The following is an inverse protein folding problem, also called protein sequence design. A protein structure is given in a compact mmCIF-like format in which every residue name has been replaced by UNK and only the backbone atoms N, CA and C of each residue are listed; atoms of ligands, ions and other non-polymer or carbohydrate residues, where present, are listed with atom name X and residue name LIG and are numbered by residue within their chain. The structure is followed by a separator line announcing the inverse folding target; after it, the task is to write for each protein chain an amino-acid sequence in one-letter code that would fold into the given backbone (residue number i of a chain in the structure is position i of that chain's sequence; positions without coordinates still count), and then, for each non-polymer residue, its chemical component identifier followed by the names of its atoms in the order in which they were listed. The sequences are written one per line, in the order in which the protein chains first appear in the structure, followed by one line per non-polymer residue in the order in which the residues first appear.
data_IF_637670557889
#
_entry.id   IF_637670557889
#
_cell.length_a   1.000
_cell.length_b   1.000
_cell.length_c   1.000
_cell.angle_alpha   90.00
_cell.angle_beta   90.00
_cell.angle_gamma   90.00
#
_symmetry.space_group_name_H-M   'P 1'
#
loop_
_entity.id
_entity.type
_entity.pdbx_description
1 polymer ?
#
# COMPACT_ATOMS: atom_id res chain seq x y z
N UNK A 1 -8.20 4.89 3.20
CA UNK A 1 -8.54 5.67 2.01
C UNK A 1 -8.41 7.07 3.05
N UNK A 2 -9.25 7.10 4.05
CA UNK A 2 -9.08 8.17 4.66
C UNK A 2 -8.05 9.11 5.10
N UNK A 3 -7.19 8.70 5.79
CA UNK A 3 -6.12 8.82 6.36
C UNK A 3 -4.80 9.31 5.43
N UNK A 4 -5.02 8.63 3.78
CA UNK A 4 -4.62 8.99 2.69
C UNK A 4 -4.86 10.29 1.98
N UNK A 5 -6.49 10.39 2.42
CA UNK A 5 -7.15 11.19 1.24
C UNK A 5 -7.38 10.89 0.13
N UNK A 6 -7.30 9.79 -0.39
CA UNK A 6 -7.30 9.12 -1.79
C UNK A 6 -8.41 7.65 -1.88
N UNK A 7 -8.55 7.70 -2.78
CA UNK A 7 -9.32 6.13 -3.21
C UNK A 7 -8.16 5.16 -3.35
N UNK A 8 -8.38 3.91 -2.74
CA UNK A 8 -7.80 2.93 -2.71
C UNK A 8 -8.25 1.51 -3.06
N UNK A 9 -7.45 1.04 -4.13
CA UNK A 9 -7.46 -0.27 -5.18
C UNK A 9 -7.38 -0.91 -3.88
N UNK A 10 -7.92 -2.35 -3.91
CA UNK A 10 -7.22 -3.36 -2.52
C UNK A 10 -6.88 -4.37 -3.98
N UNK A 11 -6.06 -5.64 -3.69
CA UNK A 11 -5.54 -6.46 -4.11
C UNK A 11 -6.81 -7.51 -4.59
N UNK A 12 -7.55 -8.27 -5.10
CA UNK A 12 -8.38 -8.90 -5.65
C UNK A 12 -7.44 -10.00 -4.91
N UNK A 13 -6.16 -10.80 -4.80
CA UNK A 13 -5.46 -11.57 -4.32
C UNK A 13 -5.23 -11.37 -3.20
N UNK A 14 -5.38 -12.68 -2.14
CA UNK A 14 -4.74 -12.61 -1.01
C UNK A 14 -3.13 -12.33 -1.22
N UNK A 15 -2.21 -12.99 -2.26
CA UNK A 15 -0.76 -13.21 -2.21
C UNK A 15 -0.55 -12.64 -3.30
N UNK A 16 -0.42 -11.56 -3.34
CA UNK A 16 0.07 -10.13 -4.35
C UNK A 16 1.25 -10.80 -4.78
N UNK A 17 2.46 -10.32 -3.64
CA UNK A 17 3.73 -11.27 -3.91
C UNK A 17 4.25 -12.65 -4.31
N UNK A 18 3.34 -13.43 -4.11
CA UNK A 18 3.49 -14.72 -4.78
C UNK A 18 2.88 -14.75 -5.92
N UNK A 19 1.68 -14.42 -5.87
CA UNK A 19 1.52 -14.04 -7.91
C UNK A 19 2.45 -13.45 -8.73
N UNK A 20 2.93 -12.58 -7.94
CA UNK A 20 4.14 -11.57 -9.24
C UNK A 20 5.45 -12.18 -9.01
N UNK A 21 5.88 -13.09 -8.48
CA UNK A 21 6.74 -14.15 -8.40
C UNK A 21 5.90 -15.43 -9.39
N UNK A 22 5.27 -15.88 -9.11
CA UNK A 22 4.94 -17.17 -10.48
C UNK A 22 4.66 -16.74 -11.69
N UNK A 23 4.01 -14.90 -11.82
CA UNK A 23 3.88 -14.46 -13.38
C UNK A 23 5.10 -14.04 -13.98
N UNK A 24 6.36 -14.01 -13.19
CA UNK A 24 7.80 -13.99 -13.67
C UNK A 24 8.01 -15.24 -14.05
N UNK A 25 8.09 -16.26 -13.35
CA UNK A 25 8.14 -17.36 -13.74
C UNK A 25 7.34 -18.10 -15.35
N UNK A 26 6.60 -17.79 -14.89
CA UNK A 26 5.69 -18.01 -16.84
C UNK A 26 6.30 -17.92 -17.85
N UNK A 27 6.56 -15.93 -17.47
CA UNK A 27 7.10 -15.57 -18.09
C UNK A 27 8.65 -15.52 -18.72
N UNK A 28 9.53 -16.42 -18.10
CA UNK A 28 10.53 -16.47 -18.09
C UNK A 28 10.48 -18.50 -18.89
N UNK A 29 9.84 -18.98 -18.37
CA UNK A 29 9.23 -20.31 -19.00
C UNK A 29 8.88 -20.08 -20.54
N UNK A 30 8.45 -19.04 -20.79
CA UNK A 30 7.91 -18.61 -22.21
C UNK A 30 6.50 -19.10 -21.95
N UNK A 31 5.87 -19.94 -21.05
CA UNK A 31 4.38 -20.03 -21.15
C UNK A 31 3.33 -18.65 -20.67
N UNK A 32 3.63 -17.63 -20.58
CA UNK A 32 3.16 -16.42 -20.97
C UNK A 32 4.20 -15.46 -21.48
N UNK A 33 3.66 -14.84 -22.58
CA UNK A 33 4.42 -13.99 -23.64
C UNK A 33 4.75 -12.82 -22.55
N UNK A 34 4.51 -12.04 -21.99
CA UNK A 34 4.50 -10.61 -21.29
C UNK A 34 3.99 -10.66 -20.15
N UNK A 35 4.14 -10.73 -19.08
CA UNK A 35 3.56 -10.26 -17.53
C UNK A 35 2.13 -8.73 -17.84
N UNK A 36 2.65 -7.91 -18.60
CA UNK A 36 1.61 -7.27 -19.05
C UNK A 36 0.22 -7.63 -19.66
N UNK A 37 0.52 -9.21 -20.25
CA UNK A 37 -0.84 -9.55 -20.84
C UNK A 37 -1.43 -10.62 -19.48
N UNK A 38 -1.05 -10.76 -18.60
CA UNK A 38 -1.77 -11.67 -17.51
C UNK A 38 -2.83 -10.27 -16.61
N UNK A 39 -3.77 -11.53 -16.59
CA UNK A 39 -5.15 -10.64 -15.98
C UNK A 39 -4.82 -9.71 -14.85
N UNK A 40 -6.13 -8.56 -14.76
CA UNK A 40 -6.21 -7.99 -13.75
C UNK A 40 -6.45 -8.48 -12.74
N UNK A 41 -6.20 -8.09 -11.67
CA UNK A 41 -6.23 -8.84 -10.04
C UNK A 41 -6.36 -7.57 -8.99
N UNK A 42 -7.02 -6.39 -9.49
CA UNK A 42 -7.09 -5.61 -8.85
C UNK A 42 -8.92 -5.96 -8.42
N UNK A 43 -8.99 -5.38 -6.75
CA UNK A 43 -10.08 -5.66 -5.96
C UNK A 43 -11.18 -4.29 -6.44
N UNK A 44 -11.90 -4.22 -5.32
CA UNK A 44 -12.59 -2.96 -5.15
C UNK A 44 -12.16 -1.57 -4.70
N UNK A 45 -12.78 -0.68 -4.62
CA UNK A 45 -12.14 0.73 -4.92
C UNK A 45 -12.68 1.21 -3.57
N UNK A 46 -12.13 1.77 -2.27
CA UNK A 46 -12.27 2.26 -1.26
C UNK A 46 -12.23 3.67 -1.06
N UNK A 47 -13.16 4.58 -1.00
CA UNK A 47 -13.05 5.94 -1.10
C UNK A 47 -13.46 6.16 0.31
N UNK A 48 -12.01 7.98 0.32
CA UNK A 48 -12.41 8.44 1.50
C UNK A 48 -13.74 9.07 1.71
N UNK A 49 -13.51 8.93 2.85
CA UNK A 49 -14.40 9.91 4.02
C UNK A 49 -13.53 11.35 3.95
N UNK A 50 -13.99 12.43 3.60
CA UNK A 50 -13.39 13.57 3.43
C UNK A 50 -13.78 14.24 4.85
N UNK A 51 -14.93 13.79 5.39
CA UNK A 51 -14.92 14.20 7.28
C UNK A 51 -14.02 13.39 8.41
N UNK A 52 -13.45 12.45 7.59
CA UNK A 52 -12.36 12.11 8.63
C UNK A 52 -11.31 12.53 8.41
N UNK A 53 -10.59 13.51 7.23
CA UNK A 53 -9.40 13.30 6.58
C UNK A 53 -9.11 14.04 7.98
N UNK A 54 -9.52 15.60 8.44
CA UNK A 54 -9.02 15.90 9.23
C UNK A 54 -8.91 15.83 10.43
N UNK A 55 -9.41 14.53 11.04
CA UNK A 55 -9.16 13.68 11.88
C UNK A 55 -8.07 12.96 12.34
N UNK A 56 -7.69 12.62 10.47
CA UNK A 56 -6.26 12.10 10.34
C UNK A 56 -5.33 12.56 10.53
N UNK A 57 -5.38 13.88 9.87
CA UNK A 57 -4.51 14.97 9.69
C UNK A 57 -3.41 15.20 11.15
N UNK A 58 -4.54 15.56 12.07
CA UNK A 58 -4.28 16.25 13.46
C UNK A 58 -3.29 14.67 14.63
N UNK A 59 -3.85 13.89 13.59
CA UNK A 59 -3.42 12.43 14.28
C UNK A 59 -1.96 11.94 13.61
N UNK A 60 -1.91 12.29 12.74
CA UNK A 60 -0.37 12.24 11.96
C UNK A 60 0.33 13.50 12.49
N UNK A 61 0.03 14.81 12.78
CA UNK A 61 0.81 15.82 13.82
C UNK A 61 1.54 15.19 15.21
N UNK A 62 0.55 14.64 15.44
CA UNK A 62 0.61 14.19 17.15
C UNK A 62 1.45 13.33 16.60
N UNK A 63 1.12 12.05 15.86
CA UNK A 63 2.08 11.13 15.80
C UNK A 63 4.28 11.44 15.53
N UNK A 64 3.80 12.54 14.31
CA UNK A 64 5.53 12.96 14.09
C UNK A 64 6.34 13.64 15.35
N UNK A 65 5.29 14.65 16.12
CA UNK A 65 5.94 15.14 17.01
C UNK A 65 6.46 14.32 18.41
N UNK A 66 5.55 13.00 18.24
CA UNK A 66 6.10 11.71 19.14
C UNK A 66 7.17 11.12 18.78
N UNK A 67 7.03 10.82 17.43
CA UNK A 67 8.42 9.99 16.43
C UNK A 67 9.56 10.59 16.88
N UNK A 68 9.44 12.26 16.72
CA UNK A 68 11.03 13.46 16.76
C UNK A 68 11.65 13.02 17.56
N UNK A 69 10.34 13.03 18.93
CA UNK A 69 11.29 13.00 20.68
C UNK A 69 11.82 11.73 20.58
N UNK A 70 10.98 10.19 20.21
CA UNK A 70 11.77 9.38 20.57
C UNK A 70 13.10 9.18 20.10
N UNK A 71 13.06 9.34 18.88
CA UNK A 71 14.33 9.12 17.94
C UNK A 71 15.26 10.03 18.67
N UNK A 72 15.27 11.48 18.95
CA UNK A 72 16.10 12.29 19.35
C UNK A 72 16.71 11.73 20.84
N UNK A 73 15.30 10.71 21.52
CA UNK A 73 16.10 10.54 23.12
C UNK A 73 16.63 9.34 23.04
N UNK A 74 17.09 8.76 21.62
CA UNK A 74 17.05 7.39 21.60
C UNK A 74 18.92 7.33 21.44
N UNK A 75 19.77 6.80 22.33
CA UNK A 75 21.02 6.49 22.40
C UNK A 75 21.91 5.79 21.34
N UNK A 76 21.41 5.50 20.40
CA UNK A 76 21.80 5.29 19.05
C UNK A 76 22.58 6.13 18.01
N UNK A 77 22.68 7.73 18.49
CA UNK A 77 23.36 8.93 17.23
C UNK A 77 24.64 9.53 18.31
#
# INVERSE_FOLDING_TARGET
ADALGRPLIHSAVPEASARGAALLALEALGALPDIADAPDFLGGTVQPDAARLDVYRQAIDRQQALYGRLVASSPLS
#
